data_IF_259662152417
#
_entry.id   IF_259662152417
#
_cell.length_a   1.000
_cell.length_b   1.000
_cell.length_c   1.000
_cell.angle_alpha   90.00
_cell.angle_beta   90.00
_cell.angle_gamma   90.00
#
_symmetry.space_group_name_H-M   'P 1'
#
loop_
_entity.id
_entity.type
_entity.pdbx_description
1 polymer ?
#
# COMPACT_ATOMS: atom_id res chain seq x y z
N UNK A 1 -48.06 24.36 40.17
CA UNK A 1 -47.13 24.89 41.22
C UNK A 1 -46.34 24.00 40.54
N UNK A 2 -45.04 24.59 40.79
CA UNK A 2 -43.64 24.72 40.45
C UNK A 2 -42.92 23.58 38.94
N UNK A 3 -42.50 24.48 38.33
CA UNK A 3 -41.43 24.34 37.56
C UNK A 3 -40.00 24.17 38.04
N UNK A 4 -39.20 23.09 37.68
CA UNK A 4 -37.15 23.32 37.81
C UNK A 4 -36.91 23.07 36.36
N UNK A 5 -36.65 23.67 36.00
CA UNK A 5 -35.20 23.81 34.65
C UNK A 5 -33.90 23.20 35.60
N UNK A 6 -33.27 21.96 34.69
CA UNK A 6 -31.91 22.12 35.07
C UNK A 6 -31.15 21.23 33.70
N UNK A 7 -30.99 21.95 32.67
CA UNK A 7 -29.02 22.00 32.43
C UNK A 7 -28.66 21.03 31.82
N UNK A 8 -27.80 21.62 30.40
CA UNK A 8 -27.01 21.00 29.65
C UNK A 8 -25.53 20.95 30.21
N UNK A 9 -24.76 20.09 30.10
CA UNK A 9 -23.48 20.12 30.21
C UNK A 9 -22.53 20.44 28.80
N UNK A 10 -22.38 20.96 28.58
CA UNK A 10 -20.90 21.54 27.75
C UNK A 10 -20.30 20.76 26.79
N UNK A 11 -20.24 21.06 25.67
CA UNK A 11 -19.25 20.48 24.91
C UNK A 11 -17.95 19.43 24.98
N UNK A 12 -18.03 18.02 24.48
CA UNK A 12 -16.86 17.71 24.37
C UNK A 12 -16.59 18.16 23.16
N UNK A 13 -15.08 18.63 22.92
CA UNK A 13 -14.72 19.56 22.14
C UNK A 13 -13.78 17.84 21.40
N UNK A 14 -13.96 17.65 20.19
CA UNK A 14 -13.58 16.26 20.06
C UNK A 14 -11.85 15.89 19.56
N UNK A 15 -11.38 14.96 20.17
CA UNK A 15 -10.07 14.82 20.09
C UNK A 15 -9.79 14.64 18.60
N UNK A 16 -10.31 15.19 17.19
CA UNK A 16 -9.90 15.29 16.50
C UNK A 16 -8.92 16.21 15.92
N UNK A 17 -8.78 17.07 16.34
CA UNK A 17 -7.30 18.23 16.07
C UNK A 17 -5.83 17.78 16.32
N UNK A 18 -6.10 17.26 17.36
CA UNK A 18 -4.55 16.17 17.82
C UNK A 18 -4.38 14.98 17.01
N UNK A 19 -5.43 14.16 16.24
CA UNK A 19 -5.34 13.43 15.27
C UNK A 19 -4.80 14.38 13.85
N UNK A 20 -5.03 15.35 13.64
CA UNK A 20 -5.50 15.61 12.10
C UNK A 20 -3.98 16.67 12.64
N UNK A 21 -3.31 16.76 13.31
CA UNK A 21 -2.00 17.38 13.61
C UNK A 21 -0.89 16.31 13.42
N UNK A 22 -0.83 15.22 13.87
CA UNK A 22 0.39 13.84 13.79
C UNK A 22 0.03 13.86 12.18
N UNK A 23 -0.60 14.11 11.60
CA UNK A 23 -0.74 14.32 9.58
C UNK A 23 0.00 15.79 9.52
N UNK A 24 0.73 16.15 10.20
CA UNK A 24 1.54 16.85 9.53
C UNK A 24 2.85 16.18 8.74
N UNK A 25 2.47 16.33 7.63
CA UNK A 25 3.33 15.52 6.60
C UNK A 25 4.56 16.41 7.04
N UNK A 26 5.63 15.29 7.59
CA UNK A 26 6.89 15.72 7.73
C UNK A 26 7.28 16.22 6.22
N UNK A 27 7.67 17.03 5.52
CA UNK A 27 8.32 17.30 4.68
C UNK A 27 9.25 16.62 4.04
N UNK A 28 8.45 15.89 2.57
CA UNK A 28 9.31 14.63 2.44
C UNK A 28 10.24 14.77 2.02
N UNK A 29 11.21 14.03 2.62
CA UNK A 29 12.21 12.95 2.70
C UNK A 29 12.23 11.86 1.18
N UNK A 30 13.26 12.00 0.77
CA UNK A 30 13.18 10.48 -0.63
C UNK A 30 13.08 9.44 0.89
N UNK A 31 12.15 8.37 0.54
CA UNK A 31 11.80 7.37 1.23
C UNK A 31 12.69 6.11 0.40
N UNK A 32 14.12 5.27 1.21
CA UNK A 32 13.96 4.35 0.56
C UNK A 32 13.51 3.02 -0.28
N UNK A 33 13.36 2.42 -1.29
CA UNK A 33 12.32 1.21 -1.70
C UNK A 33 12.95 0.16 -1.32
N UNK A 34 13.24 -0.59 -0.58
CA UNK A 34 14.03 -2.05 -0.09
C UNK A 34 13.98 -2.85 -1.35
N UNK A 35 13.39 -2.58 -2.23
CA UNK A 35 12.55 -3.45 -3.54
C UNK A 35 13.64 -3.59 -4.64
N UNK A 36 13.70 -4.35 -5.85
CA UNK A 36 14.38 -4.10 -6.64
C UNK A 36 13.51 -5.05 -7.61
N UNK A 37 12.97 -4.86 -9.21
CA UNK A 37 12.79 -5.24 -9.91
C UNK A 37 13.84 -6.19 -10.53
N UNK A 38 13.47 -8.06 -10.51
CA UNK A 38 14.86 -8.94 -10.88
C UNK A 38 14.54 -9.22 -12.33
N UNK A 39 13.23 -9.81 -12.74
CA UNK A 39 12.54 -9.81 -13.92
C UNK A 39 11.69 -9.59 -14.15
N UNK A 40 11.03 -9.24 -15.38
CA UNK A 40 9.94 -9.43 -16.16
C UNK A 40 10.04 -10.46 -17.59
N UNK A 41 8.79 -11.09 -17.40
CA UNK A 41 8.63 -11.91 -18.59
C UNK A 41 7.26 -11.29 -19.56
N UNK A 42 7.73 -11.77 -20.91
CA UNK A 42 6.34 -11.39 -21.95
C UNK A 42 4.86 -12.29 -21.40
N UNK A 43 5.09 -12.96 -20.47
CA UNK A 43 3.94 -14.22 -20.34
C UNK A 43 3.21 -13.49 -18.92
N UNK A 44 3.88 -12.06 -18.87
CA UNK A 44 3.22 -11.57 -17.61
C UNK A 44 3.72 -11.56 -15.87
N UNK A 45 4.96 -12.31 -16.18
CA UNK A 45 5.45 -12.89 -14.80
C UNK A 45 6.83 -11.35 -14.65
N UNK A 46 6.52 -11.04 -13.31
CA UNK A 46 7.10 -10.12 -12.37
C UNK A 46 7.95 -10.38 -11.47
N UNK A 47 9.01 -10.88 -11.15
CA UNK A 47 9.90 -11.05 -10.08
C UNK A 47 10.43 -9.66 -9.37
N UNK A 48 10.33 -9.84 -8.01
CA UNK A 48 10.90 -8.62 -6.90
C UNK A 48 11.95 -9.48 -5.71
N UNK A 49 12.80 -8.56 -6.10
CA UNK A 49 14.05 -8.97 -4.29
C UNK A 49 13.64 -8.01 -3.65
N UNK A 50 13.51 -8.36 -2.54
CA UNK A 50 13.60 -7.64 -1.05
C UNK A 50 15.39 -7.50 -0.97
N UNK A 51 15.74 -5.65 -1.02
CA UNK A 51 17.12 -5.57 -1.46
C UNK A 51 17.54 -4.91 0.31
N UNK A 52 16.52 -4.87 1.24
CA UNK A 52 17.07 -4.12 2.38
C UNK A 52 17.61 -4.77 3.44
N UNK A 53 17.97 -4.37 5.07
CA UNK A 53 18.39 -5.10 5.63
C UNK A 53 17.62 -5.70 6.98
N UNK A 54 16.34 -5.45 7.23
CA UNK A 54 15.30 -6.03 7.97
C UNK A 54 14.35 -6.99 6.66
N UNK A 55 13.58 -7.59 7.69
CA UNK A 55 12.06 -8.11 7.57
C UNK A 55 10.89 -7.09 7.51
N UNK A 56 10.15 -7.07 6.26
CA UNK A 56 9.15 -6.44 6.16
C UNK A 56 7.68 -7.23 5.83
N UNK A 57 6.66 -6.29 6.64
CA UNK A 57 5.60 -7.36 6.89
C UNK A 57 4.17 -6.82 6.54
N UNK A 58 3.60 -7.50 6.23
CA UNK A 58 1.98 -7.17 5.65
C UNK A 58 1.72 -7.08 4.16
N UNK A 59 3.35 -7.43 3.62
CA UNK A 59 3.49 -7.15 1.83
C UNK A 59 2.47 -7.68 1.14
N UNK A 60 2.24 -7.26 0.14
CA UNK A 60 0.89 -7.58 -0.35
C UNK A 60 1.10 -6.77 -2.11
N UNK A 61 0.51 -7.45 -2.91
CA UNK A 61 0.65 -7.08 -4.04
C UNK A 61 -0.71 -6.75 -4.75
N UNK A 62 -1.53 -5.67 -5.09
CA UNK A 62 -2.54 -5.25 -5.73
C UNK A 62 -2.31 -4.86 -7.46
N UNK A 63 -3.08 -4.53 -8.31
CA UNK A 63 -3.14 -3.60 -9.47
C UNK A 63 -4.20 -2.90 -9.57
N UNK A 64 -3.21 -1.85 -9.55
CA UNK A 64 -4.37 -0.36 -10.59
C UNK A 64 -4.45 -0.46 -11.86
N UNK A 65 -5.73 -0.11 -12.62
CA UNK A 65 -6.08 -0.27 -13.71
C UNK A 65 -6.79 -1.52 -14.17
N UNK A 66 -6.50 -2.02 -15.42
CA UNK A 66 -7.03 -2.97 -16.33
C UNK A 66 -6.23 -4.16 -15.70
N UNK A 67 -7.33 -5.31 -15.39
CA UNK A 67 -5.85 -6.64 -15.81
C UNK A 67 -6.80 -7.59 -14.73
N UNK A 68 -6.44 -8.54 -14.00
CA UNK A 68 -6.53 -9.33 -12.98
C UNK A 68 -5.05 -10.22 -12.21
N UNK A 69 -5.63 -9.97 -11.13
CA UNK A 69 -4.37 -10.45 -9.89
C UNK A 69 -4.95 -11.29 -9.37
N UNK A 70 -3.65 -12.63 -8.82
CA UNK A 70 -4.71 -13.43 -7.65
C UNK A 70 -4.42 -12.71 -6.18
N UNK A 71 -5.31 -12.89 -5.76
CA UNK A 71 -5.34 -13.16 -4.48
C UNK A 71 -4.15 -13.53 -3.21
N UNK A 72 -3.45 -12.77 -2.93
CA UNK A 72 -2.51 -13.13 -1.47
C UNK A 72 -2.73 -12.67 -0.26
N UNK A 73 -2.11 -13.68 0.67
CA UNK A 73 -2.59 -12.92 2.13
C UNK A 73 -1.30 -12.43 2.33
N UNK A 74 -1.56 -11.46 3.12
CA UNK A 74 -0.55 -10.49 3.69
C UNK A 74 0.65 -12.06 4.42
N UNK A 75 1.94 -10.94 3.98
CA UNK A 75 3.01 -11.81 4.33
C UNK A 75 4.21 -11.34 4.90
N UNK A 76 4.95 -11.86 5.95
CA UNK A 76 6.36 -11.24 5.70
C UNK A 76 7.26 -12.06 5.15
N UNK A 77 8.34 -11.16 4.76
CA UNK A 77 9.27 -11.43 3.45
C UNK A 77 10.79 -10.81 4.40
N UNK A 78 11.41 -11.66 4.03
CA UNK A 78 12.78 -11.66 4.56
C UNK A 78 13.74 -10.94 3.64
N UNK A 79 15.29 -10.31 4.41
CA UNK A 79 16.19 -9.94 3.39
C UNK A 79 16.55 -10.93 2.06
N UNK A 80 16.83 -10.79 0.85
CA UNK A 80 17.25 -11.66 -0.02
C UNK A 80 16.14 -12.60 -0.83
N UNK A 81 14.79 -12.56 -0.27
CA UNK A 81 13.69 -13.26 -0.81
C UNK A 81 13.41 -12.46 -1.75
N UNK A 82 12.55 -13.61 -2.94
CA UNK A 82 12.26 -13.13 -4.12
C UNK A 82 10.49 -13.79 -4.27
N UNK A 83 9.77 -12.56 -4.77
CA UNK A 83 8.22 -12.49 -4.74
C UNK A 83 8.47 -12.85 -6.15
N UNK A 84 7.21 -13.60 -6.50
CA UNK A 84 7.10 -13.90 -7.84
C UNK A 84 5.39 -13.73 -8.45
N UNK A 85 5.18 -12.54 -9.16
CA UNK A 85 3.80 -12.20 -9.35
C UNK A 85 3.23 -12.58 -11.03
N UNK A 86 2.05 -12.76 -10.66
CA UNK A 86 1.71 -13.64 -12.22
C UNK A 86 0.42 -12.38 -12.10
N UNK A 87 0.68 -11.60 -13.34
CA UNK A 87 -0.30 -10.72 -13.71
C UNK A 87 -1.06 -11.38 -15.06
N UNK A 88 -2.08 -11.90 -14.77
CA UNK A 88 -2.79 -12.01 -15.70
C UNK A 88 -4.50 -11.31 -16.88
N UNK A 89 -4.15 -11.19 -17.86
CA UNK A 89 -4.72 -10.50 -18.97
C UNK A 89 -3.87 -9.50 -19.56
N UNK A 90 -3.16 -10.30 -20.51
CA UNK A 90 -2.50 -9.81 -21.78
C UNK A 90 -2.05 -10.74 -22.90
N UNK A 91 -2.76 -11.82 -22.99
CA UNK A 91 -2.67 -12.63 -24.13
C UNK A 91 -3.77 -12.69 -24.84
N UNK A 92 -3.51 -11.73 -25.85
CA UNK A 92 -4.23 -10.95 -26.70
C UNK A 92 -5.48 -9.83 -26.48
N UNK A 93 -5.80 -9.33 -25.48
CA UNK A 93 -6.66 -8.56 -24.98
C UNK A 93 -6.45 -7.28 -24.80
N UNK A 94 -6.87 -6.36 -25.59
CA UNK A 94 -6.76 -4.80 -25.42
C UNK A 94 -6.60 -4.18 -23.86
N UNK A 95 -7.60 -4.77 -23.10
CA UNK A 95 -7.70 -4.51 -21.52
C UNK A 95 -5.98 -4.73 -20.75
N UNK A 96 -5.47 -5.17 -21.51
CA UNK A 96 -4.07 -5.53 -20.72
C UNK A 96 -3.04 -4.15 -21.97
N UNK A 97 -3.14 -3.42 -22.63
CA UNK A 97 -2.85 -2.58 -22.96
C UNK A 97 -3.03 -1.03 -22.05
N UNK A 98 -3.69 -1.19 -20.84
CA UNK A 98 -3.93 0.47 -20.55
C UNK A 98 -3.01 0.85 -20.08
N UNK A 99 -2.27 1.83 -20.61
CA UNK A 99 -1.20 2.55 -20.49
C UNK A 99 -0.81 3.12 -19.14
N UNK A 100 -2.16 3.44 -18.27
CA UNK A 100 -2.39 3.43 -16.97
C UNK A 100 -2.10 2.34 -16.29
N UNK A 101 -1.90 0.91 -16.86
CA UNK A 101 -2.24 -0.36 -15.47
C UNK A 101 -0.71 -0.04 -14.80
N UNK A 102 -1.04 -0.71 -13.02
CA UNK A 102 0.27 -0.51 -12.48
C UNK A 102 0.43 -1.31 -11.34
N UNK A 103 1.00 -2.17 -11.32
CA UNK A 103 1.41 -3.44 -9.99
C UNK A 103 1.72 -2.63 -8.81
N UNK A 104 0.91 -2.55 -7.75
CA UNK A 104 1.57 -1.87 -6.81
C UNK A 104 1.91 -2.79 -5.76
N UNK A 105 2.84 -2.88 -4.83
CA UNK A 105 3.80 -3.30 -4.08
C UNK A 105 3.48 -2.67 -2.67
N UNK A 106 2.82 -3.22 -1.61
CA UNK A 106 2.31 -2.58 -0.06
C UNK A 106 2.92 -3.02 0.48
N UNK A 107 3.88 -2.48 1.80
CA UNK A 107 4.08 -2.42 2.76
C UNK A 107 3.86 -1.88 3.83
N UNK A 108 4.16 -2.15 5.35
CA UNK A 108 4.22 -1.07 6.42
C UNK A 108 5.79 -1.14 7.20
N UNK A 109 5.64 0.14 7.34
CA UNK A 109 7.08 0.60 8.58
C UNK A 109 7.11 0.34 10.22
N UNK A 110 7.46 -0.17 10.91
CA UNK A 110 7.16 -0.52 12.15
C UNK A 110 6.36 0.69 13.15
N UNK A 111 6.21 1.65 12.64
CA UNK A 111 5.48 2.91 12.68
C UNK A 111 4.01 2.96 12.64
N UNK A 112 3.69 2.25 11.81
CA UNK A 112 2.36 1.97 11.02
C UNK A 112 2.39 2.57 9.87
N UNK A 113 3.00 3.53 9.13
CA UNK A 113 2.94 4.19 7.83
C UNK A 113 3.12 2.90 6.91
N UNK A 114 2.03 2.80 6.07
CA UNK A 114 2.33 2.60 4.68
C UNK A 114 2.90 2.77 3.35
N UNK A 115 3.54 2.13 3.03
CA UNK A 115 4.19 2.47 1.85
C UNK A 115 3.46 1.72 0.73
N UNK A 116 3.42 2.51 -0.57
CA UNK A 116 3.20 2.15 -1.42
C UNK A 116 4.08 2.37 -2.75
N UNK A 117 4.37 1.07 -3.90
CA UNK A 117 5.63 1.28 -4.84
C UNK A 117 5.20 0.59 -5.90
N UNK A 118 4.61 1.70 -6.71
CA UNK A 118 4.14 1.46 -7.97
C UNK A 118 5.12 0.89 -8.85
N UNK A 119 4.70 0.19 -9.40
CA UNK A 119 5.72 -0.97 -10.93
C UNK A 119 4.79 -0.78 -12.05
N UNK A 120 5.47 0.09 -13.12
CA UNK A 120 4.96 0.42 -14.24
C UNK A 120 4.85 -1.06 -14.90
N UNK A 121 3.84 -1.43 -15.93
CA UNK A 121 3.61 -3.02 -16.25
C UNK A 121 4.59 -3.27 -17.74
#
# INVERSE_FOLDING_TARGET
MSTRLQQSPRGRQPASRHAAQAVRAEAGGAVQVPWRVVARSASGVIEVEQCGDGPLHSVRFALAGGGMLGLSLPRTVYPDERLRVVVRGAGGSPAAQSPDAMLVLRWFQPDGRELLWPIAL
#
